data_IF_490437253391
#
_entry.id   IF_490437253391
#
_cell.length_a   1.000
_cell.length_b   1.000
_cell.length_c   1.000
_cell.angle_alpha   90.00
_cell.angle_beta   90.00
_cell.angle_gamma   90.00
#
_symmetry.space_group_name_H-M   'P 1'
#
loop_
_entity.id
_entity.type
_entity.pdbx_description
1 polymer ?
#
# COMPACT_ATOMS: atom_id res chain seq x y z
N UNK A 1 8.06 -14.34 0.27
CA UNK A 1 6.44 -13.56 0.67
C UNK A 1 5.90 -13.71 2.16
N UNK A 2 7.57 -14.44 3.53
CA UNK A 2 6.57 -14.09 4.60
C UNK A 2 6.96 -12.41 5.05
N UNK A 3 8.25 -11.98 4.11
CA UNK A 3 8.40 -11.00 4.46
C UNK A 3 7.41 -9.80 3.90
N UNK A 4 6.57 -10.18 3.36
CA UNK A 4 5.40 -9.12 3.42
C UNK A 4 4.29 -9.31 3.74
N UNK A 5 4.25 -9.65 4.53
CA UNK A 5 3.48 -9.96 5.87
C UNK A 5 2.96 -9.06 6.79
N UNK A 6 1.97 -7.91 6.74
CA UNK A 6 1.90 -6.98 7.11
C UNK A 6 2.72 -5.28 7.30
N UNK A 7 3.28 -5.88 6.33
CA UNK A 7 4.68 -4.76 5.64
C UNK A 7 4.54 -4.50 4.52
N UNK A 8 4.10 -3.19 3.48
CA UNK A 8 3.56 -3.12 2.25
C UNK A 8 5.36 -2.74 1.84
N UNK A 9 5.60 -3.91 0.64
CA UNK A 9 6.93 -4.27 -0.03
C UNK A 9 7.25 -2.63 -0.82
N UNK A 10 7.95 -1.57 -0.74
CA UNK A 10 8.52 -0.58 -1.28
C UNK A 10 9.43 -0.92 -2.77
N UNK A 11 9.22 -0.88 -4.09
CA UNK A 11 9.91 -1.12 -5.25
C UNK A 11 10.47 0.41 -5.65
N UNK A 12 11.81 0.89 -5.34
CA UNK A 12 12.48 1.86 -5.90
C UNK A 12 12.73 1.38 -7.34
N UNK A 13 11.66 2.15 -8.22
CA UNK A 13 11.94 1.67 -9.73
C UNK A 13 13.34 2.75 -10.29
N UNK A 14 14.06 2.24 -10.45
CA UNK A 14 15.30 3.35 -10.97
C UNK A 14 15.08 3.00 -12.34
N UNK A 15 14.71 2.17 -12.98
CA UNK A 15 14.68 1.38 -14.33
C UNK A 15 15.82 1.46 -15.24
N UNK A 16 15.52 3.03 -16.28
CA UNK A 16 17.01 2.95 -17.27
C UNK A 16 17.18 4.35 -16.75
N UNK A 17 16.82 5.09 -15.64
CA UNK A 17 17.15 6.12 -15.09
C UNK A 17 18.33 6.68 -15.53
N UNK A 18 19.49 5.59 -15.27
CA UNK A 18 20.79 5.58 -14.89
C UNK A 18 21.78 6.34 -16.46
N UNK A 19 20.89 5.95 -17.48
CA UNK A 19 21.14 6.42 -18.47
C UNK A 19 22.41 5.86 -19.16
N UNK A 20 22.47 4.27 -18.66
CA UNK A 20 24.49 3.58 -19.26
C UNK A 20 25.36 4.05 -18.57
N UNK A 21 24.96 4.90 -17.03
CA UNK A 21 26.27 5.71 -16.24
C UNK A 21 26.40 4.85 -15.26
N UNK A 22 27.23 3.94 -15.11
CA UNK A 22 27.44 2.83 -13.52
C UNK A 22 27.69 3.49 -12.46
N UNK A 23 28.02 5.22 -12.69
CA UNK A 23 28.00 6.16 -11.31
C UNK A 23 26.47 6.89 -10.86
N UNK A 24 26.24 7.26 -11.79
CA UNK A 24 24.28 7.05 -11.64
C UNK A 24 23.40 6.57 -11.48
N UNK A 25 24.01 5.30 -11.56
CA UNK A 25 23.25 4.21 -11.28
C UNK A 25 23.30 3.68 -9.68
N UNK A 26 24.69 3.88 -9.32
CA UNK A 26 25.05 3.48 -8.07
C UNK A 26 24.59 5.03 -6.65
N UNK A 27 24.38 6.13 -7.56
CA UNK A 27 23.58 7.12 -6.80
C UNK A 27 21.88 6.93 -6.76
N UNK A 28 21.27 6.08 -7.64
CA UNK A 28 20.38 5.88 -7.74
C UNK A 28 19.86 5.10 -6.40
N UNK A 29 21.10 3.81 -6.19
CA UNK A 29 20.75 2.81 -5.19
C UNK A 29 20.65 3.91 -3.53
N UNK A 30 21.99 4.59 -3.79
CA UNK A 30 22.15 5.36 -2.53
C UNK A 30 20.92 6.13 -2.11
N UNK A 31 20.36 6.64 -3.02
CA UNK A 31 19.14 7.60 -2.88
C UNK A 31 17.70 6.38 -2.40
N UNK A 32 17.76 5.52 -2.79
CA UNK A 32 16.72 4.59 -2.75
C UNK A 32 17.18 4.09 -1.17
N UNK A 33 17.68 3.21 -0.68
CA UNK A 33 18.04 3.38 0.47
C UNK A 33 17.98 4.39 1.55
N UNK A 34 18.34 5.67 1.16
CA UNK A 34 18.09 6.66 2.05
C UNK A 34 16.72 7.26 2.55
N UNK A 35 15.52 6.48 1.38
CA UNK A 35 14.48 7.06 0.98
C UNK A 35 13.82 6.07 1.94
N UNK A 36 14.46 4.93 2.91
CA UNK A 36 13.81 3.64 3.01
C UNK A 36 13.35 2.71 2.53
N UNK A 37 13.53 2.99 0.91
CA UNK A 37 12.60 1.46 0.23
C UNK A 37 12.81 -0.17 0.63
N UNK A 38 12.09 -0.53 0.26
CA UNK A 38 13.16 -2.02 0.38
C UNK A 38 13.80 -2.63 -0.88
N UNK A 39 13.44 -1.98 -1.89
CA UNK A 39 14.45 -2.68 -3.09
C UNK A 39 14.31 -1.75 -4.15
N UNK A 40 15.65 -1.72 -4.65
CA UNK A 40 15.89 -0.53 -6.06
C UNK A 40 15.32 -1.47 -7.03
N UNK A 41 14.99 -1.10 -8.37
CA UNK A 41 14.71 -2.44 -9.33
C UNK A 41 16.01 -1.52 -10.65
N UNK A 42 16.03 -2.42 -10.79
CA UNK A 42 16.79 -2.44 -12.67
C UNK A 42 16.22 -2.61 -13.61
N UNK A 43 16.72 -2.68 -14.78
CA UNK A 43 16.57 -3.75 -15.99
C UNK A 43 17.20 -4.84 -16.51
N UNK A 44 17.65 -5.60 -17.38
CA UNK A 44 18.64 -6.80 -17.64
C UNK A 44 18.01 -7.06 -18.82
N UNK A 45 18.94 -6.43 -19.71
CA UNK A 45 18.58 -6.76 -21.45
C UNK A 45 19.94 -6.15 -22.27
N UNK A 46 19.54 -7.11 -23.46
CA UNK A 46 20.34 -6.77 -24.72
C UNK A 46 19.78 -6.05 -25.60
N UNK A 47 19.51 -4.93 -26.24
CA UNK A 47 18.64 -4.12 -27.15
C UNK A 47 18.46 -5.42 -27.87
N UNK A 48 19.49 -6.48 -28.94
CA UNK A 48 19.82 -7.54 -29.67
C UNK A 48 18.54 -8.52 -29.19
N UNK A 49 18.64 -8.81 -27.50
CA UNK A 49 17.43 -9.44 -27.43
C UNK A 49 16.17 -9.38 -27.38
N UNK A 50 16.17 -7.94 -27.26
CA UNK A 50 14.47 -7.29 -26.23
C UNK A 50 14.05 -7.06 -27.51
N UNK A 51 13.86 -6.49 -28.76
CA UNK A 51 13.80 -5.70 -29.71
C UNK A 51 14.34 -5.65 -31.31
N UNK A 52 13.64 -6.03 -32.33
CA UNK A 52 13.95 -5.94 -33.87
C UNK A 52 14.56 -4.42 -34.08
N UNK A 53 15.42 -4.65 -34.80
CA UNK A 53 16.32 -3.20 -35.22
C UNK A 53 15.36 -2.23 -35.78
N UNK A 54 14.25 -2.68 -36.53
CA UNK A 54 13.03 -1.79 -36.95
C UNK A 54 11.99 -1.55 -36.18
N UNK A 55 12.12 -2.09 -34.53
CA UNK A 55 10.99 -1.70 -33.99
C UNK A 55 10.63 0.26 -33.64
N UNK A 56 10.06 0.32 -33.72
CA UNK A 56 9.19 1.91 -33.41
C UNK A 56 9.32 2.29 -31.73
N UNK A 57 9.85 3.66 -32.06
CA UNK A 57 9.86 4.17 -30.67
C UNK A 57 8.59 4.45 -29.69
N UNK A 58 8.04 4.32 -29.02
CA UNK A 58 6.88 4.53 -28.48
C UNK A 58 6.52 6.23 -28.61
N UNK A 59 5.56 6.29 -27.94
CA UNK A 59 4.70 8.00 -28.47
C UNK A 59 5.85 8.79 -27.16
N UNK A 60 5.47 8.45 -25.92
CA UNK A 60 6.13 9.08 -24.75
C UNK A 60 7.44 9.26 -24.89
N UNK A 61 8.13 7.94 -25.55
CA UNK A 61 9.46 7.98 -25.58
C UNK A 61 10.07 8.82 -26.73
N UNK A 62 9.67 9.13 -27.94
CA UNK A 62 10.51 10.15 -28.66
C UNK A 62 9.74 11.47 -28.00
N UNK A 63 8.96 11.92 -27.55
CA UNK A 63 8.82 12.86 -26.50
C UNK A 63 9.95 13.09 -25.94
N UNK A 64 10.50 12.26 -25.18
CA UNK A 64 11.76 12.51 -24.44
C UNK A 64 12.83 12.26 -24.58
N UNK A 65 13.12 12.13 -26.06
CA UNK A 65 14.24 11.65 -26.21
C UNK A 65 14.43 13.26 -27.72
N UNK A 66 15.38 13.92 -27.51
CA UNK A 66 16.34 14.83 -28.78
C UNK A 66 16.49 14.13 -29.99
N UNK A 67 15.66 13.87 -30.83
CA UNK A 67 16.00 13.26 -32.34
C UNK A 67 14.48 11.98 -32.50
N UNK A 68 15.35 11.11 -33.40
CA UNK A 68 14.39 9.81 -34.13
C UNK A 68 15.29 8.23 -33.57
N UNK A 69 15.93 8.44 -32.26
CA UNK A 69 16.21 7.22 -32.46
C UNK A 69 15.83 5.96 -32.85
N UNK A 70 16.49 4.88 -33.70
CA UNK A 70 15.14 3.57 -33.65
C UNK A 70 15.35 3.05 -31.92
N UNK A 71 13.74 2.02 -31.47
CA UNK A 71 13.74 1.97 -30.47
C UNK A 71 15.07 0.76 -30.20
N UNK A 72 15.63 0.36 -30.86
CA UNK A 72 17.01 -0.30 -30.76
C UNK A 72 18.05 -0.01 -30.31
N UNK A 73 18.37 1.51 -31.02
CA UNK A 73 20.20 2.65 -30.70
C UNK A 73 19.57 3.17 -28.98
N UNK A 74 18.20 3.13 -29.47
CA UNK A 74 17.74 3.71 -27.81
C UNK A 74 18.24 2.92 -26.74
N UNK A 75 17.66 1.35 -26.46
CA UNK A 75 17.87 0.06 -25.52
C UNK A 75 19.77 0.22 -25.59
N UNK A 76 20.32 0.20 -26.93
CA UNK A 76 21.94 -0.32 -26.86
C UNK A 76 22.47 0.90 -25.60
N UNK A 77 21.95 2.17 -25.86
CA UNK A 77 22.50 2.92 -24.83
C UNK A 77 22.48 2.90 -23.55
N UNK A 78 21.28 2.55 -22.74
CA UNK A 78 20.67 2.02 -21.69
C UNK A 78 20.42 0.70 -21.01
N UNK A 79 21.56 -0.17 -22.06
CA UNK A 79 22.56 -1.47 -21.52
C UNK A 79 23.21 -1.16 -20.26
N UNK A 80 23.47 -2.15 -19.24
CA UNK A 80 24.23 -2.24 -18.22
C UNK A 80 25.04 -3.63 -18.58
N UNK A 81 26.01 -3.55 -18.53
CA UNK A 81 27.16 -4.41 -18.46
C UNK A 81 26.84 -5.56 -17.11
N UNK A 82 27.02 -7.04 -17.59
CA UNK A 82 27.38 -7.90 -16.32
C UNK A 82 28.11 -7.48 -15.09
N UNK A 83 29.12 -6.52 -15.55
CA UNK A 83 30.39 -6.21 -14.26
C UNK A 83 29.54 -5.29 -13.63
N UNK A 84 28.66 -4.27 -14.44
CA UNK A 84 28.14 -2.88 -14.09
C UNK A 84 26.79 -3.71 -13.01
N UNK A 85 26.12 -4.58 -13.25
CA UNK A 85 25.34 -5.63 -12.31
C UNK A 85 25.42 -6.16 -11.61
N UNK A 86 26.89 -6.71 -11.71
CA UNK A 86 27.84 -7.17 -10.15
C UNK A 86 28.14 -6.15 -9.26
N UNK A 87 28.64 -4.97 -9.61
CA UNK A 87 28.69 -3.71 -8.99
C UNK A 87 27.41 -2.97 -8.19
N UNK A 88 26.64 -2.92 -8.99
CA UNK A 88 25.09 -2.90 -7.87
C UNK A 88 24.82 -3.69 -6.99
N UNK A 89 24.47 -5.01 -7.18
CA UNK A 89 24.32 -5.77 -6.41
C UNK A 89 25.11 -6.16 -5.59
N UNK A 90 26.54 -5.64 -5.25
CA UNK A 90 27.18 -5.95 -4.29
C UNK A 90 27.05 -3.96 -3.40
N UNK A 91 27.37 -2.83 -4.45
CA UNK A 91 26.25 -1.56 -3.76
C UNK A 91 25.45 -1.57 -2.87
N UNK A 92 24.14 -2.78 -3.47
CA UNK A 92 23.10 -2.38 -2.75
C UNK A 92 22.91 -3.58 -1.32
N UNK A 93 23.90 -4.73 -1.60
CA UNK A 93 23.91 -5.33 -0.38
C UNK A 93 25.18 -4.37 0.83
N UNK A 94 25.73 -3.48 0.39
CA UNK A 94 26.63 -2.46 1.21
C UNK A 94 25.72 -1.44 1.77
N UNK A 95 24.66 -1.31 1.45
CA UNK A 95 23.76 -0.07 1.46
C UNK A 95 22.47 -0.67 2.43
N UNK A 96 22.18 -1.78 2.75
CA UNK A 96 21.43 -2.79 3.03
C UNK A 96 19.78 -2.47 2.48
N UNK A 97 20.06 -2.37 1.15
CA UNK A 97 18.56 -2.49 0.00
C UNK A 97 18.93 -3.54 -0.61
N UNK A 98 17.96 -4.12 -0.88
CA UNK A 98 17.41 -5.34 -1.97
C UNK A 98 17.81 -4.72 -3.82
N UNK A 99 18.97 -5.37 -4.10
CA UNK A 99 18.80 -5.44 -5.24
C UNK A 99 17.52 -6.61 -6.12
N UNK A 100 17.03 -5.74 -6.93
CA UNK A 100 16.14 -5.87 -8.19
C UNK A 100 16.38 -5.99 -9.43
N UNK A 101 15.71 -7.45 -10.35
CA UNK A 101 15.94 -6.28 -12.00
C UNK A 101 14.83 -7.29 -12.28
N UNK A 102 14.54 -6.15 -13.55
CA UNK A 102 13.98 -7.22 -14.38
C UNK A 102 14.20 -7.90 -15.63
N UNK A 103 14.24 -9.26 -15.93
CA UNK A 103 14.52 -9.72 -16.90
C UNK A 103 13.78 -9.50 -18.52
N UNK A 104 14.33 -9.10 -19.30
CA UNK A 104 13.56 -9.32 -20.35
C UNK A 104 13.74 -10.61 -21.60
N UNK A 105 14.68 -11.21 -20.72
CA UNK A 105 14.93 -12.27 -22.05
C UNK A 105 15.07 -13.97 -20.72
N UNK A 106 15.49 -14.86 -21.30
CA UNK A 106 15.37 -15.73 -20.46
C UNK A 106 16.65 -16.11 -20.50
N UNK A 107 18.32 -15.34 -21.01
CA UNK A 107 19.56 -15.60 -21.01
C UNK A 107 19.97 -14.74 -19.08
N UNK A 108 18.74 -13.60 -19.25
CA UNK A 108 19.01 -12.30 -18.58
C UNK A 108 18.22 -12.78 -17.37
N UNK A 109 17.01 -13.62 -17.25
CA UNK A 109 16.64 -14.68 -16.10
C UNK A 109 17.44 -15.44 -15.57
N UNK A 110 18.49 -16.47 -16.32
CA UNK A 110 19.42 -17.20 -15.91
C UNK A 110 20.96 -16.29 -15.31
N UNK A 111 20.79 -15.44 -15.61
CA UNK A 111 22.18 -14.73 -15.43
C UNK A 111 21.90 -14.05 -13.83
N UNK A 112 20.88 -13.40 -13.51
CA UNK A 112 20.17 -12.39 -12.29
C UNK A 112 19.47 -13.64 -11.10
N UNK A 113 19.53 -15.21 -11.59
CA UNK A 113 19.48 -16.19 -10.71
C UNK A 113 20.97 -16.67 -10.26
N UNK A 114 21.78 -17.06 -11.27
CA UNK A 114 23.53 -16.78 -10.76
C UNK A 114 24.25 -15.59 -10.07
N UNK A 115 23.87 -14.12 -10.47
CA UNK A 115 24.00 -13.23 -9.47
C UNK A 115 23.99 -13.70 -8.00
N UNK A 116 22.58 -14.13 -8.10
CA UNK A 116 22.34 -14.33 -6.58
C UNK A 116 20.91 -13.72 -6.24
N UNK A 117 20.29 -12.96 -6.97
CA UNK A 117 18.99 -12.26 -6.30
C UNK A 117 18.20 -12.98 -5.98
N UNK A 118 17.19 -12.52 -5.05
CA UNK A 118 16.46 -13.07 -3.87
C UNK A 118 14.69 -13.21 -4.93
N UNK A 119 14.55 -12.23 -5.89
CA UNK A 119 13.76 -12.29 -6.55
C UNK A 119 13.23 -12.22 -7.81
N UNK A 120 12.36 -12.18 -9.02
CA UNK A 120 12.32 -11.47 -10.48
C UNK A 120 11.19 -10.77 -10.09
N UNK A 121 11.41 -9.52 -11.11
CA UNK A 121 10.40 -8.83 -11.40
C UNK A 121 9.92 -9.26 -13.12
N UNK A 122 8.71 -9.26 -13.69
CA UNK A 122 8.29 -9.40 -14.74
C UNK A 122 7.72 -8.35 -15.13
N UNK A 123 7.70 -8.01 -16.49
CA UNK A 123 7.21 -6.93 -17.11
C UNK A 123 5.80 -6.85 -17.23
N UNK A 124 4.47 -6.01 -17.41
CA UNK A 124 3.82 -6.35 -17.90
C UNK A 124 3.98 -6.66 -19.64
N UNK A 125 4.93 -6.23 -20.17
CA UNK A 125 4.73 -6.68 -21.36
C UNK A 125 4.87 -8.18 -21.79
N UNK A 126 5.32 -9.06 -20.86
CA UNK A 126 5.66 -10.37 -20.89
C UNK A 126 4.74 -10.70 -19.94
N UNK A 127 3.63 -10.51 -19.86
CA UNK A 127 1.82 -11.55 -19.30
C UNK A 127 1.89 -12.38 -20.70
N UNK A 128 2.28 -12.33 -21.91
CA UNK A 128 1.58 -13.02 -22.75
C UNK A 128 2.82 -13.87 -23.22
N UNK A 129 4.11 -13.78 -23.00
CA UNK A 129 5.11 -14.11 -23.29
C UNK A 129 5.29 -15.73 -22.65
N UNK A 130 4.22 -16.59 -22.56
CA UNK A 130 4.42 -17.78 -21.86
C UNK A 130 5.77 -18.98 -22.16
N UNK A 131 6.44 -18.80 -22.95
CA UNK A 131 7.73 -19.75 -23.01
C UNK A 131 8.77 -19.32 -22.11
N UNK A 132 8.48 -17.70 -22.14
CA UNK A 132 9.37 -16.66 -20.77
C UNK A 132 8.81 -17.42 -19.36
N UNK A 133 7.94 -17.31 -19.37
CA UNK A 133 7.21 -17.70 -17.98
C UNK A 133 7.05 -19.09 -17.46
N UNK A 134 6.97 -19.51 -18.37
CA UNK A 134 7.84 -20.79 -18.21
C UNK A 134 8.65 -21.18 -17.72
N UNK A 135 10.18 -20.58 -18.37
CA UNK A 135 11.42 -20.78 -18.06
C UNK A 135 11.43 -20.39 -16.31
N UNK A 136 11.06 -18.72 -16.47
CA UNK A 136 11.08 -18.10 -15.24
C UNK A 136 10.89 -18.93 -14.19
N UNK A 137 9.38 -19.01 -14.12
CA UNK A 137 8.70 -19.77 -12.93
C UNK A 137 9.44 -20.65 -12.76
N UNK A 138 10.02 -21.97 -13.62
CA UNK A 138 10.71 -23.24 -12.99
C UNK A 138 12.09 -22.62 -12.15
N UNK A 139 12.36 -21.83 -11.98
CA UNK A 139 13.79 -20.67 -11.79
C UNK A 139 13.91 -21.10 -10.20
N UNK A 140 12.41 -22.05 -9.40
CA UNK A 140 12.38 -21.61 -8.24
C UNK A 140 12.43 -20.03 -7.37
N UNK A 141 12.61 -19.38 -8.01
CA UNK A 141 12.68 -17.77 -7.28
C UNK A 141 10.97 -17.03 -7.16
N UNK A 142 11.14 -16.39 -5.64
CA UNK A 142 9.76 -15.77 -6.00
C UNK A 142 9.48 -14.81 -7.00
N UNK A 143 8.66 -14.32 -7.45
CA UNK A 143 8.15 -13.45 -8.60
C UNK A 143 7.41 -12.25 -8.03
N UNK A 144 7.11 -11.17 -9.13
CA UNK A 144 6.69 -10.15 -8.42
C UNK A 144 5.94 -10.15 -10.44
N UNK A 145 4.75 -10.03 -10.86
CA UNK A 145 4.54 -9.75 -12.14
C UNK A 145 3.43 -8.57 -12.30
N UNK A 146 3.58 -8.00 -12.64
CA UNK A 146 2.84 -6.69 -13.24
C UNK A 146 2.42 -7.19 -14.81
N UNK A 147 0.62 -6.65 -14.20
CA UNK A 147 -0.42 -6.86 -15.08
C UNK A 147 -0.89 -6.06 -16.03
N UNK A 148 -0.08 -5.23 -16.50
CA UNK A 148 -0.72 -3.41 -17.45
C UNK A 148 -0.53 -4.14 -19.05
N UNK A 149 -1.79 -3.59 -19.52
CA UNK A 149 -1.99 -4.08 -21.33
C UNK A 149 -2.72 -5.38 -21.18
N UNK A 150 -2.83 -6.17 -19.99
CA UNK A 150 -3.30 -7.60 -20.02
C UNK A 150 -4.78 -7.41 -19.90
N UNK A 151 -5.68 -8.33 -20.52
CA UNK A 151 -7.06 -8.19 -19.67
C UNK A 151 -7.18 -9.74 -18.94
N UNK A 152 -8.24 -9.84 -18.31
CA UNK A 152 -8.12 -11.20 -17.02
C UNK A 152 -7.53 -12.50 -17.50
N UNK A 153 -7.97 -13.25 -18.73
CA UNK A 153 -7.90 -14.44 -19.40
C UNK A 153 -6.11 -14.43 -19.65
N UNK A 154 -5.60 -13.24 -20.09
CA UNK A 154 -4.16 -13.46 -20.35
C UNK A 154 -3.28 -13.35 -19.08
N UNK A 155 -3.97 -12.78 -17.79
CA UNK A 155 -3.56 -13.12 -16.53
C UNK A 155 -3.56 -14.25 -16.46
N UNK A 156 -4.81 -15.07 -16.59
CA UNK A 156 -5.13 -16.52 -15.89
C UNK A 156 -4.10 -17.32 -16.87
N UNK A 157 -3.79 -17.18 -18.40
CA UNK A 157 -2.97 -17.90 -18.66
C UNK A 157 -1.37 -17.86 -18.44
N UNK A 158 -1.14 -16.41 -18.17
CA UNK A 158 0.31 -16.21 -17.25
C UNK A 158 0.56 -17.43 -15.83
N UNK A 159 -0.69 -16.52 -14.94
CA UNK A 159 -0.73 -17.30 -13.63
C UNK A 159 -0.95 -19.03 -13.54
N UNK A 160 -1.57 -19.20 -14.86
CA UNK A 160 -1.73 -21.04 -14.86
C UNK A 160 -0.36 -21.71 -15.24
N UNK A 161 0.57 -21.01 -16.21
CA UNK A 161 1.69 -21.14 -16.73
C UNK A 161 2.61 -21.38 -15.43
N UNK A 162 2.61 -20.19 -14.89
CA UNK A 162 3.92 -20.29 -13.27
C UNK A 162 3.51 -21.28 -12.88
N UNK A 163 2.07 -21.87 -12.18
CA UNK A 163 1.59 -22.51 -11.59
C UNK A 163 2.25 -24.04 -11.86
N UNK A 164 1.75 -24.15 -13.36
CA UNK A 164 2.41 -25.49 -13.70
C UNK A 164 3.33 -25.88 -13.56
N UNK A 165 4.47 -25.17 -13.33
CA UNK A 165 5.91 -25.77 -13.33
C UNK A 165 6.57 -25.43 -11.41
N UNK A 166 5.52 -25.36 -11.10
CA UNK A 166 5.29 -24.97 -9.25
C UNK A 166 5.76 -24.03 -8.32
N UNK A 167 5.72 -22.83 -9.39
CA UNK A 167 5.60 -21.57 -8.65
C UNK A 167 4.55 -21.52 -7.64
N UNK A 168 4.76 -20.90 -6.66
CA UNK A 168 3.78 -20.86 -5.16
C UNK A 168 4.29 -19.37 -5.00
N UNK A 169 5.47 -18.71 -4.75
CA UNK A 169 5.58 -17.33 -4.29
C UNK A 169 5.48 -16.09 -5.62
N UNK A 170 4.07 -16.27 -5.68
CA UNK A 170 3.99 -14.91 -6.66
C UNK A 170 3.15 -13.69 -5.91
N UNK A 171 3.62 -12.58 -6.29
CA UNK A 171 2.76 -11.20 -6.67
C UNK A 171 2.03 -10.87 -7.58
N UNK A 172 1.12 -10.37 -7.64
CA UNK A 172 0.51 -9.69 -9.37
C UNK A 172 0.65 -8.25 -8.72
N UNK A 173 0.78 -7.49 -9.92
CA UNK A 173 0.35 -6.17 -9.64
C UNK A 173 -0.28 -5.99 -10.93
N UNK A 174 -1.57 -4.37 -10.23
CA UNK A 174 -2.02 -4.09 -11.10
C UNK A 174 -1.11 -2.92 -11.50
N UNK A 175 -1.46 -2.51 -12.90
CA UNK A 175 -0.75 -1.50 -13.41
C UNK A 175 -1.16 -0.96 -14.47
N UNK A 176 -1.19 -0.04 -14.87
CA UNK A 176 -1.43 0.91 -16.35
C UNK A 176 0.06 1.11 -16.51
N UNK A 177 0.21 0.70 -18.40
CA UNK A 177 1.37 0.95 -19.25
C UNK A 177 1.29 2.36 -19.72
N UNK A 178 1.44 3.55 -19.39
CA UNK A 178 1.41 4.45 -19.78
C UNK A 178 2.09 5.51 -18.96
N UNK A 179 3.05 6.55 -19.68
CA UNK A 179 4.34 7.19 -18.71
C UNK A 179 4.22 8.63 -19.49
N UNK A 180 3.21 9.35 -18.29
CA UNK A 180 2.36 9.42 -17.05
C UNK A 180 1.44 8.24 -17.30
N UNK A 181 0.75 7.89 -16.46
CA UNK A 181 -0.30 6.83 -16.52
C UNK A 181 -1.32 8.25 -15.80
N UNK A 182 -2.22 8.65 -16.54
CA UNK A 182 -3.92 9.63 -15.95
C UNK A 182 -4.08 8.58 -14.78
N UNK A 183 -4.42 9.25 -13.32
CA UNK A 183 -4.61 8.22 -12.09
C UNK A 183 -6.18 7.58 -12.69
N UNK A 184 -7.12 8.32 -13.12
CA UNK A 184 -8.15 7.91 -13.26
C UNK A 184 -8.24 6.77 -14.55
N UNK A 185 -7.41 6.51 -14.80
CA UNK A 185 -7.47 4.70 -15.31
C UNK A 185 -7.17 3.86 -14.79
N UNK A 186 -6.04 4.23 -13.85
CA UNK A 186 -5.35 3.27 -12.84
C UNK A 186 -6.45 2.13 -12.44
N UNK A 187 -7.61 1.90 -12.04
CA UNK A 187 -8.51 1.02 -11.58
C UNK A 187 -7.92 0.44 -10.35
N UNK A 188 -7.76 1.01 -9.22
CA UNK A 188 -7.15 0.23 -8.08
C UNK A 188 -7.96 -0.79 -7.03
N UNK A 189 -9.47 -1.08 -8.22
CA UNK A 189 -10.16 -1.82 -7.70
C UNK A 189 -10.22 -2.94 -8.49
N UNK A 190 -9.07 -2.98 -9.29
CA UNK A 190 -8.76 -4.33 -10.58
C UNK A 190 -7.94 -5.22 -9.01
N UNK A 191 -7.17 -4.34 -8.27
CA UNK A 191 -6.30 -5.48 -7.27
C UNK A 191 -7.44 -6.36 -6.27
N UNK A 192 -8.58 -5.50 -6.01
CA UNK A 192 -9.34 -7.04 -5.45
C UNK A 192 -9.59 -8.05 -6.37
N UNK A 193 -9.90 -7.57 -7.32
CA UNK A 193 -10.23 -8.59 -8.32
C UNK A 193 -9.38 -9.50 -8.99
N UNK A 194 -8.25 -9.12 -8.86
CA UNK A 194 -6.57 -10.07 -8.98
C UNK A 194 -6.84 -10.62 -7.62
N UNK A 195 -6.59 -10.38 -6.61
CA UNK A 195 -6.67 -11.03 -4.95
C UNK A 195 -7.60 -12.06 -4.77
N UNK A 196 -9.15 -12.18 -5.64
CA UNK A 196 -9.76 -12.72 -5.45
C UNK A 196 -9.76 -13.81 -6.06
N UNK A 197 -9.68 -13.57 -7.79
CA UNK A 197 -9.41 -14.22 -8.65
C UNK A 197 -8.23 -15.41 -8.55
N UNK A 198 -7.26 -14.80 -8.20
CA UNK A 198 -5.45 -15.42 -7.76
C UNK A 198 -4.91 -15.99 -6.47
N UNK A 199 -6.31 -15.92 -5.22
CA UNK A 199 -5.44 -15.98 -4.40
C UNK A 199 -3.82 -15.70 -3.50
N UNK A 200 -3.49 -14.76 -4.27
CA UNK A 200 -2.15 -14.33 -4.17
C UNK A 200 -2.07 -13.30 -3.61
N UNK A 201 -1.56 -12.59 -3.21
CA UNK A 201 -0.98 -11.07 -2.70
C UNK A 201 -0.75 -10.20 -3.88
N UNK A 202 -1.53 -9.05 -4.14
CA UNK A 202 -1.52 -7.81 -4.93
C UNK A 202 -1.49 -6.67 -4.67
N UNK A 203 -0.50 -5.88 -5.34
CA UNK A 203 -0.24 -4.45 -5.54
C UNK A 203 -0.31 -3.73 -6.23
N UNK A 204 0.45 -2.46 -6.85
CA UNK A 204 0.15 -1.76 -7.75
C UNK A 204 2.05 -1.26 -8.48
N UNK A 205 1.94 -1.46 -9.51
CA UNK A 205 2.83 -0.62 -10.38
C UNK A 205 2.17 0.50 -10.70
N UNK A 206 3.24 2.14 -10.34
CA UNK A 206 2.53 3.01 -10.19
C UNK A 206 3.29 3.83 -10.87
N UNK A 207 2.60 3.79 -13.06
CA UNK A 207 3.42 5.30 -13.02
C UNK A 207 2.49 6.27 -13.47
N UNK A 208 1.80 6.63 -12.48
CA UNK A 208 0.95 7.97 -11.98
C UNK A 208 1.74 9.35 -11.32
N UNK A 209 1.94 10.68 -12.09
CA UNK A 209 2.51 11.53 -10.88
C UNK A 209 1.85 11.69 -9.67
N UNK A 210 2.99 12.05 -8.96
CA UNK A 210 2.90 12.02 -7.57
C UNK A 210 2.86 10.82 -6.81
N UNK A 211 2.11 10.90 -5.33
CA UNK A 211 2.14 9.87 -4.77
C UNK A 211 0.34 9.50 -3.99
N UNK A 212 -0.54 10.04 -4.66
CA UNK A 212 -1.42 9.87 -4.09
C UNK A 212 -2.19 8.48 -4.56
N UNK A 213 -1.98 7.83 -5.74
CA UNK A 213 -2.37 6.84 -5.99
C UNK A 213 -1.50 5.91 -5.72
N UNK A 214 -0.03 5.58 -5.34
CA UNK A 214 0.23 4.57 -4.74
C UNK A 214 0.09 4.79 -3.16
N UNK A 215 -0.39 5.94 -2.42
CA UNK A 215 -0.96 5.45 -1.10
C UNK A 215 -2.17 4.84 -1.37
N UNK A 216 -3.10 5.26 -2.04
CA UNK A 216 -4.24 4.94 -2.02
C UNK A 216 -4.32 3.32 -2.01
N UNK A 217 -3.04 3.02 -2.52
CA UNK A 217 -3.26 1.70 -3.33
C UNK A 217 -2.85 0.60 -1.81
N UNK A 218 -1.81 1.11 -0.98
CA UNK A 218 -1.39 0.75 0.20
C UNK A 218 -2.69 0.90 1.18
N UNK A 219 -3.52 2.11 1.58
CA UNK A 219 -4.99 1.73 1.98
C UNK A 219 -5.75 0.61 1.55
N UNK A 220 -5.65 0.40 0.56
CA UNK A 220 -6.47 -0.61 0.05
C UNK A 220 -5.78 -2.33 0.27
N UNK A 221 -4.91 -2.37 1.05
CA UNK A 221 -3.97 -3.81 1.55
C UNK A 221 -3.29 -3.88 -0.07
N UNK A 222 -2.53 -2.97 -0.58
CA UNK A 222 -1.38 -3.72 -1.44
C UNK A 222 -0.23 -4.25 -0.76
N UNK A 223 0.01 -5.41 -0.91
CA UNK A 223 1.28 -6.11 -0.68
C UNK A 223 2.57 -5.42 -0.85
N UNK A 224 2.48 -4.99 -2.25
CA UNK A 224 3.72 -3.85 -2.89
C UNK A 224 3.20 -3.14 -3.77
N UNK A 225 4.15 -1.75 -3.89
CA UNK A 225 4.36 -0.85 -4.47
C UNK A 225 5.55 -0.66 -5.56
N UNK A 226 5.48 -0.70 -6.89
CA UNK A 226 6.75 -0.23 -7.38
C UNK A 226 6.41 1.42 -7.85
N UNK A 227 7.06 2.11 -7.97
CA UNK A 227 6.83 3.04 -8.93
C UNK A 227 8.62 3.99 -9.06
N UNK A 228 8.71 4.67 -10.17
CA UNK A 228 9.95 5.16 -10.72
C UNK A 228 10.31 6.28 -9.88
N UNK A 229 11.71 6.19 -9.83
CA UNK A 229 12.36 7.40 -9.58
C UNK A 229 13.40 7.80 -10.26
N UNK A 230 13.86 9.12 -10.09
CA UNK A 230 15.11 9.57 -10.65
C UNK A 230 15.96 10.50 -10.17
N UNK A 231 17.14 10.73 -10.07
CA UNK A 231 18.12 11.92 -9.24
C UNK A 231 17.58 13.40 -9.75
N UNK A 232 17.03 13.57 -11.08
CA UNK A 232 16.50 14.85 -12.01
C UNK A 232 15.78 14.65 -13.09
N UNK A 233 14.85 15.28 -12.76
CA UNK A 233 13.46 14.88 -13.88
C UNK A 233 14.04 15.66 -15.18
N UNK A 234 14.64 16.80 -15.23
CA UNK A 234 15.38 17.26 -16.17
C UNK A 234 16.61 16.56 -16.84
N UNK A 235 16.80 15.60 -16.37
CA UNK A 235 17.63 14.72 -17.65
C UNK A 235 17.10 14.06 -18.72
N UNK A 236 17.94 13.74 -19.68
CA UNK A 236 17.70 13.36 -21.10
C UNK A 236 17.38 11.55 -20.71
N UNK A 237 15.95 11.05 -20.60
CA UNK A 237 15.69 9.74 -20.84
C UNK A 237 14.58 9.39 -20.80
N UNK A 238 14.31 8.10 -21.12
CA UNK A 238 12.66 8.02 -21.84
C UNK A 238 11.47 8.39 -20.11
N UNK A 239 12.23 7.61 -19.03
CA UNK A 239 11.63 7.66 -17.76
C UNK A 239 11.09 8.98 -16.54
N UNK A 240 12.51 9.70 -17.29
CA UNK A 240 12.65 10.85 -16.24
C UNK A 240 11.67 11.88 -15.33
N UNK A 241 10.77 12.15 -16.79
CA UNK A 241 9.84 13.01 -16.62
C UNK A 241 8.68 12.21 -15.79
N UNK A 242 8.16 11.14 -16.15
CA UNK A 242 7.27 10.23 -15.07
C UNK A 242 7.67 9.83 -13.55
N UNK A 243 8.90 9.88 -13.80
CA UNK A 243 9.60 9.68 -12.03
C UNK A 243 9.70 10.38 -10.78
N UNK A 244 9.42 10.07 -9.69
CA UNK A 244 9.91 10.64 -8.64
C UNK A 244 11.14 11.31 -8.49
N UNK A 245 11.16 12.32 -7.95
CA UNK A 245 12.45 13.54 -7.05
C UNK A 245 12.63 12.20 -5.97
N UNK A 246 14.28 12.51 -5.19
CA UNK A 246 14.62 11.58 -4.30
C UNK A 246 13.81 12.20 -3.04
N UNK A 247 13.60 13.66 -2.78
CA UNK A 247 12.80 13.78 -1.87
C UNK A 247 11.20 13.30 -2.36
N UNK A 248 10.11 13.36 -2.93
CA UNK A 248 9.24 12.80 -3.44
C UNK A 248 9.01 11.35 -2.65
N UNK A 249 10.26 10.21 -3.36
CA UNK A 249 10.55 9.25 -3.03
C UNK A 249 10.62 8.95 -1.37
N UNK A 250 11.62 9.71 -0.94
CA UNK A 250 11.04 9.74 0.74
C UNK A 250 10.00 10.06 1.51
N UNK A 251 8.90 11.03 0.92
CA UNK A 251 8.08 11.09 1.13
C UNK A 251 6.80 9.95 1.32
N UNK A 252 6.95 8.89 -0.22
CA UNK A 252 6.02 8.31 -0.41
C UNK A 252 6.52 7.05 0.91
N UNK A 253 7.68 6.66 0.74
CA UNK A 253 7.75 5.70 1.77
C UNK A 253 7.48 6.21 3.02
N UNK A 254 7.63 7.40 3.39
CA UNK A 254 7.10 7.88 5.19
C UNK A 254 5.50 7.84 5.00
N UNK A 255 4.94 8.47 3.71
CA UNK A 255 3.29 8.10 3.87
C UNK A 255 3.11 6.51 3.87
N UNK A 256 3.60 6.12 3.00
CA UNK A 256 3.28 4.25 3.42
C UNK A 256 3.22 3.62 4.79
N UNK A 257 4.40 4.22 5.37
CA UNK A 257 4.40 3.97 6.86
C UNK A 257 3.42 4.45 8.12
N UNK A 258 3.32 5.27 7.79
CA UNK A 258 2.47 6.18 8.63
C UNK A 258 0.68 5.29 7.79
N UNK A 259 0.55 5.12 7.24
CA UNK A 259 -0.78 4.53 6.61
C UNK A 259 -0.65 2.85 7.06
N UNK A 260 0.23 1.99 7.33
CA UNK A 260 0.29 0.99 8.01
C UNK A 260 0.12 0.96 8.98
N UNK A 261 0.74 1.83 10.14
CA UNK A 261 0.04 2.34 11.09
C UNK A 261 -0.86 2.76 11.41
N UNK A 262 -1.17 3.49 10.75
CA UNK A 262 -2.75 3.85 10.82
C UNK A 262 -4.06 2.92 10.60
N UNK A 263 -3.36 1.92 10.19
CA UNK A 263 -4.46 0.46 9.22
C UNK A 263 -5.29 -0.22 10.81
N UNK A 264 -4.42 -0.03 11.71
CA UNK A 264 -5.06 -0.96 12.78
C UNK A 264 -5.14 -2.11 12.52
N UNK A 265 -5.95 -2.93 13.31
CA UNK A 265 -6.41 -4.25 14.03
C UNK A 265 -8.10 -4.31 13.05
N UNK A 266 -8.29 -3.37 13.18
CA UNK A 266 -10.22 -3.68 11.89
C UNK A 266 -11.07 -3.29 13.58
N UNK A 267 -10.13 -3.35 14.53
CA UNK A 267 -11.58 -4.00 15.55
C UNK A 267 -11.97 -2.10 16.48
N UNK A 268 -13.17 -2.01 16.24
CA UNK A 268 -13.96 -0.55 16.84
C UNK A 268 -13.76 -0.54 18.15
N UNK A 269 -12.68 0.05 18.78
CA UNK A 269 -12.77 0.22 20.45
C UNK A 269 -11.92 1.77 20.69
N UNK A 270 -12.45 2.39 21.50
CA UNK A 270 -11.80 3.63 21.79
C UNK A 270 -10.08 3.08 21.83
N UNK A 271 -9.18 4.37 21.48
CA UNK A 271 -8.17 4.02 21.62
C UNK A 271 -7.84 4.53 23.28
N UNK A 272 -6.68 3.95 24.21
CA UNK A 272 -6.44 4.26 25.44
C UNK A 272 -6.29 5.58 25.38
N UNK A 273 -5.73 6.35 25.21
CA UNK A 273 -5.93 8.16 25.44
C UNK A 273 -7.06 8.31 25.18
N UNK A 274 -7.80 8.17 24.84
CA UNK A 274 -9.46 8.82 24.72
C UNK A 274 -10.44 8.12 25.84
N UNK A 275 -9.58 7.19 26.73
CA UNK A 275 -10.81 6.59 28.62
C UNK A 275 -10.53 8.20 29.24
N UNK A 276 -9.90 8.96 29.24
CA UNK A 276 -9.72 9.98 30.06
C UNK A 276 -11.32 11.06 29.32
N UNK A 277 -10.85 10.95 28.26
CA UNK A 277 -11.59 11.81 27.63
C UNK A 277 -13.45 11.73 27.82
N UNK A 278 -13.45 10.00 27.83
CA UNK A 278 -14.94 9.89 28.18
C UNK A 278 -15.50 10.37 29.14
N UNK A 279 -15.20 10.02 30.08
CA UNK A 279 -15.29 10.80 31.68
C UNK A 279 -15.62 12.22 31.13
N UNK A 280 -15.22 13.52 30.66
CA UNK A 280 -15.51 14.76 30.43
C UNK A 280 -15.94 14.95 29.42
N UNK A 281 -16.06 14.26 28.40
CA UNK A 281 -17.38 14.77 26.94
C UNK A 281 -18.07 13.77 26.93
N UNK A 282 -18.42 12.46 27.51
CA UNK A 282 -19.85 12.26 27.28
C UNK A 282 -20.89 12.85 28.21
N UNK A 283 -21.76 12.30 28.63
CA UNK A 283 -23.19 13.12 29.10
C UNK A 283 -23.38 12.21 29.80
N UNK A 284 -24.55 12.42 31.10
CA UNK A 284 -25.44 11.92 31.85
C UNK A 284 -26.26 12.06 32.34
N UNK A 285 -27.40 11.54 32.83
CA UNK A 285 -28.75 12.06 33.16
C UNK A 285 -28.28 13.20 34.66
N UNK A 286 -28.90 14.31 34.33
CA UNK A 286 -28.44 15.07 35.55
C UNK A 286 -29.88 16.01 36.26
N UNK A 287 -29.73 16.38 37.28
CA UNK A 287 -30.69 16.92 38.24
C UNK A 287 -31.11 17.84 37.78
N UNK A 288 -32.49 18.44 37.06
CA UNK A 288 -32.46 19.85 36.09
C UNK A 288 -32.85 20.46 37.29
N UNK A 289 -33.33 20.03 38.30
CA UNK A 289 -33.50 20.98 40.11
C UNK A 289 -33.13 20.06 40.97
N UNK A 290 -33.19 20.78 42.32
CA UNK A 290 -33.48 20.03 43.65
C UNK A 290 -34.50 18.62 43.46
N UNK A 291 -34.29 17.52 43.97
CA UNK A 291 -35.11 16.76 44.07
C UNK A 291 -34.47 16.16 45.91
N UNK A 292 -35.97 16.25 46.28
CA UNK A 292 -36.33 15.59 47.25
C UNK A 292 -36.05 13.88 47.69
N UNK A 293 -35.89 13.25 48.78
CA UNK A 293 -35.53 12.29 49.30
C UNK A 293 -36.95 11.79 48.64
N UNK A 294 -37.06 10.35 47.80
CA UNK A 294 -38.56 9.65 48.04
C UNK A 294 -39.39 10.24 46.87
N UNK A 295 -38.95 11.16 46.09
CA UNK A 295 -39.41 11.66 44.58
C UNK A 295 -39.54 10.67 43.49
N UNK A 296 -40.40 10.66 42.87
CA UNK A 296 -40.50 9.63 41.55
C UNK A 296 -39.95 10.75 40.21
N UNK A 297 -38.84 10.20 39.98
CA UNK A 297 -38.50 11.03 38.95
C UNK A 297 -39.25 10.74 37.76
N UNK A 298 -39.39 11.78 37.05
CA UNK A 298 -40.14 12.02 35.73
C UNK A 298 -39.04 13.06 34.67
N UNK A 299 -39.80 12.92 33.74
CA UNK A 299 -38.62 13.35 32.33
C UNK A 299 -38.24 15.14 32.36
N UNK A 300 -39.20 15.44 32.68
CA UNK A 300 -39.17 16.76 33.28
C UNK A 300 -38.25 17.66 34.83
N UNK A 301 -37.80 16.28 35.27
CA UNK A 301 -37.11 16.35 36.46
C UNK A 301 -35.75 16.06 36.09
N UNK A 302 -35.48 15.56 34.89
CA UNK A 302 -33.88 15.23 34.42
C UNK A 302 -33.61 16.24 33.09
N UNK A 303 -32.07 16.36 33.22
CA UNK A 303 -31.71 16.99 31.83
C UNK A 303 -30.38 15.87 31.63
N UNK A 304 -29.57 16.21 30.07
CA UNK A 304 -28.65 15.59 29.80
C UNK A 304 -27.43 16.10 29.79
N UNK A 305 -26.51 16.37 30.74
CA UNK A 305 -25.86 17.44 30.71
C UNK A 305 -24.03 16.29 30.98
N UNK A 306 -23.21 17.12 30.42
CA UNK A 306 -21.66 16.54 30.79
C UNK A 306 -21.41 16.90 32.21
N UNK A 307 -20.55 16.00 32.94
CA UNK A 307 -19.97 15.06 32.58
C UNK A 307 -20.25 13.45 32.60
N UNK A 308 -19.66 13.05 32.10
CA UNK A 308 -19.97 11.51 31.75
C UNK A 308 -19.48 10.21 32.93
N UNK A 309 -19.22 11.03 34.29
CA UNK A 309 -19.39 10.46 35.86
C UNK A 309 -21.13 9.71 36.30
N UNK A 310 -21.89 10.05 35.84
CA UNK A 310 -23.08 9.60 36.25
C UNK A 310 -23.82 8.39 35.37
N UNK A 311 -25.18 8.05 35.83
CA UNK A 311 -25.77 7.25 34.66
C UNK A 311 -25.69 7.42 33.43
N UNK A 312 -25.74 6.82 32.38
CA UNK A 312 -25.46 7.35 30.65
C UNK A 312 -26.97 8.06 30.85
N UNK A 313 -26.96 8.63 29.26
CA UNK A 313 -28.72 8.46 28.76
C UNK A 313 -29.50 7.61 27.99
N UNK A 314 -28.69 6.68 27.92
CA UNK A 314 -29.25 5.27 27.64
C UNK A 314 -30.02 4.63 28.75
N UNK A 315 -29.84 4.96 29.94
CA UNK A 315 -30.48 4.73 31.06
C UNK A 315 -31.50 5.22 31.30
N UNK A 316 -31.88 6.49 30.78
CA UNK A 316 -33.44 7.20 30.87
C UNK A 316 -34.66 6.11 30.87
N UNK A 317 -34.95 5.64 30.19
CA UNK A 317 -36.31 4.33 30.70
C UNK A 317 -36.50 3.78 31.69
N UNK A 318 -35.28 3.27 31.79
CA UNK A 318 -35.05 2.70 33.54
C UNK A 318 -34.99 3.46 34.63
N UNK A 319 -34.98 4.84 34.72
CA UNK A 319 -34.57 5.86 36.18
C UNK A 319 -35.82 6.32 35.66
N UNK A 320 -36.69 6.46 34.97
CA UNK A 320 -38.05 7.30 35.06
C UNK A 320 -39.13 6.28 35.93
N UNK A 321 -39.71 6.70 36.57
CA UNK A 321 -40.25 5.81 37.39
C UNK A 321 -39.82 5.42 38.74
N UNK A 322 -38.49 5.58 38.77
CA UNK A 322 -37.69 5.60 40.14
C UNK A 322 -37.92 6.67 41.14
N UNK A 323 -37.43 6.28 42.57
CA UNK A 323 -37.43 7.44 43.39
C UNK A 323 -36.05 7.31 44.04
N UNK A 324 -36.04 8.51 43.99
CA UNK A 324 -34.29 8.82 44.92
C UNK A 324 -34.55 8.17 46.08
N UNK A 325 -33.17 7.85 46.42
CA UNK A 325 -32.64 7.12 47.90
C UNK A 325 -32.64 8.31 48.87
N UNK A 326 -31.90 9.22 48.42
CA UNK A 326 -32.07 10.36 49.18
C UNK A 326 -31.98 11.96 48.28
N UNK A 327 -31.84 13.40 49.22
CA UNK A 327 -32.02 14.17 48.43
C UNK A 327 -30.88 14.48 47.63
N UNK A 328 -31.26 14.91 46.40
CA UNK A 328 -30.54 15.18 45.37
C UNK A 328 -30.13 16.88 44.81
N UNK A 329 -29.80 17.78 44.78
CA UNK A 329 -29.37 18.86 44.21
C UNK A 329 -29.28 18.89 42.77
N UNK A 330 -29.60 20.11 42.25
CA UNK A 330 -29.76 20.51 41.00
C UNK A 330 -28.02 20.68 40.27
N UNK A 331 -28.19 20.38 39.48
CA UNK A 331 -27.15 20.17 38.70
C UNK A 331 -26.11 18.66 38.77
N UNK A 332 -26.73 17.92 39.89
CA UNK A 332 -25.81 16.77 39.99
C UNK A 332 -26.06 15.47 38.87
N UNK A 333 -25.12 15.36 38.48
CA UNK A 333 -24.61 13.46 37.84
C UNK A 333 -25.60 12.86 38.63
N UNK A 334 -26.88 12.01 38.03
CA UNK A 334 -27.34 11.13 38.91
C UNK A 334 -26.17 9.51 39.07
N UNK A 335 -26.23 8.82 39.96
CA UNK A 335 -25.60 8.02 40.23
C UNK A 335 -26.46 6.64 40.58
N UNK A 336 -26.29 5.37 40.66
CA UNK A 336 -27.24 4.44 40.68
C UNK A 336 -27.91 4.25 42.23
N UNK A 337 -26.58 4.82 42.93
CA UNK A 337 -26.79 4.86 44.63
C UNK A 337 -27.86 5.86 45.04
N UNK A 338 -27.84 6.97 44.04
CA UNK A 338 -29.04 8.01 44.47
C UNK A 338 -30.35 7.27 44.11
N UNK A 339 -30.02 6.05 43.29
CA UNK A 339 -31.79 5.62 43.03
C UNK A 339 -32.68 4.54 44.14
N UNK A 340 -33.25 4.65 45.02
CA UNK A 340 -34.27 3.68 45.81
C UNK A 340 -33.49 2.21 44.99
N UNK A 341 -33.94 0.94 45.11
CA UNK A 341 -34.00 -0.20 45.05
C UNK A 341 -35.19 -0.35 44.51
N UNK A 342 -35.28 -1.11 43.40
CA UNK A 342 -36.45 -1.60 42.66
C UNK A 342 -36.97 -2.20 43.54
N UNK A 343 -38.42 -1.48 44.25
CA UNK A 343 -39.15 -2.53 45.07
C UNK A 343 -39.55 -3.66 44.53
N UNK A 344 -39.47 -4.80 44.91
CA UNK A 344 -40.16 -6.42 44.22
C UNK A 344 -41.61 -5.53 43.92
N UNK A 345 -41.79 -5.75 42.93
CA UNK A 345 -43.38 -5.83 42.32
C UNK A 345 -44.20 -5.80 43.51
N UNK A 346 -45.14 -5.07 43.73
CA UNK A 346 -46.30 -5.49 44.46
C UNK A 346 -47.25 -6.38 43.98
N UNK A 347 -46.74 -7.68 43.57
CA UNK A 347 -47.92 -8.99 43.25
C UNK A 347 -49.16 -8.47 43.93
N UNK A 348 -50.43 -7.66 42.67
CA UNK A 348 -51.24 -7.73 43.09
C UNK A 348 -52.14 -8.37 44.37
N UNK A 349 -52.74 -7.63 45.09
CA UNK A 349 -53.78 -8.19 45.29
C UNK A 349 -55.38 -8.09 45.02
N UNK A 350 -56.25 -9.04 44.36
CA UNK A 350 -57.21 -9.28 44.08
C UNK A 350 -58.23 -7.98 43.84
#
# INVERSE_FOLDING_TARGET
>A
MAEMAGRTFIIAEAGVNHNGDLGRARALVDVAAEAGADAVKFQTFTADGLVTRSAPTADYQRRALSGEPSQHAMLAALELSPAAHEALWAHCAARGIEFLSTPFDVESAYYLKRLGVRRLKIASGDVTNLPMLEVVGGLGLPLILSTGMADLDEVDAAVATLRAVGLTDLVLLQCVSNYPADPTLTNLRAMDTLAQRFGTPVGLSDHSLGLTVAIAAVARGAACVEKHFTLDRSLPGPDHQASLTPHELASLVRAVREVEGALGDGVKRPAPSELPMRLVARKSLVARRDLPAGVVLRREDLVILRPGTGLPPSALPRVLGRRTAGAVPADTPLTEEMLAPRGASQAGTA
#
